data_IF_790455819688
#
_entry.id   IF_790455819688
#
_cell.length_a   1.000
_cell.length_b   1.000
_cell.length_c   1.000
_cell.angle_alpha   90.00
_cell.angle_beta   90.00
_cell.angle_gamma   90.00
#
_symmetry.space_group_name_H-M   'P 1'
#
loop_
_entity.id
_entity.type
_entity.pdbx_description
1 polymer ?
#
# COMPACT_ATOMS: atom_id res chain seq x y z
N UNK A 1 1.86 7.03 8.18
CA UNK A 1 0.74 6.58 9.03
C UNK A 1 1.59 5.98 10.55
N UNK A 2 1.33 7.06 11.38
CA UNK A 2 2.45 7.07 12.59
C UNK A 2 2.01 6.27 13.57
N UNK A 3 1.03 6.24 14.33
CA UNK A 3 0.21 5.09 15.14
C UNK A 3 -0.25 3.95 14.73
N UNK A 4 0.16 2.73 15.57
CA UNK A 4 -0.55 1.29 15.19
C UNK A 4 -0.14 1.21 13.67
N UNK A 5 0.88 1.38 13.20
CA UNK A 5 0.55 1.06 11.69
C UNK A 5 0.21 -0.47 11.40
N UNK A 6 0.60 -1.31 12.06
CA UNK A 6 0.28 -2.52 11.94
C UNK A 6 -0.86 -3.35 11.91
N UNK A 7 -1.83 -2.08 12.58
CA UNK A 7 -3.59 -2.28 12.45
C UNK A 7 -4.21 -1.71 10.78
N UNK A 8 -3.17 -0.79 10.28
CA UNK A 8 -4.02 -0.12 9.40
C UNK A 8 -3.72 -0.76 7.99
N UNK A 9 -4.26 -0.55 6.81
CA UNK A 9 -4.07 -0.98 5.86
C UNK A 9 -3.92 0.91 4.71
N UNK A 10 -2.41 0.29 3.96
CA UNK A 10 -2.18 1.70 2.97
C UNK A 10 -3.09 0.88 1.51
N UNK A 11 -3.84 2.41 1.33
CA UNK A 11 -4.34 1.98 -0.47
C UNK A 11 -3.40 3.14 -1.13
N UNK A 12 -2.85 2.13 -2.01
CA UNK A 12 -2.36 3.23 -3.28
C UNK A 12 -3.81 2.80 -4.64
N UNK A 13 -4.25 4.76 -4.80
CA UNK A 13 -5.06 4.59 -5.80
C UNK A 13 -5.40 5.07 -7.01
N UNK A 14 -5.46 4.55 -7.72
CA UNK A 14 -5.29 5.80 -9.53
C UNK A 14 -6.80 6.91 -8.96
N UNK A 15 -6.55 7.64 -9.49
CA UNK A 15 -7.10 8.83 -9.77
C UNK A 15 -8.81 8.82 -9.96
N UNK A 16 -8.62 8.62 -11.59
CA UNK A 16 -9.25 8.27 -12.55
C UNK A 16 -10.51 7.31 -11.89
N UNK A 17 -10.03 6.11 -11.97
CA UNK A 17 -11.23 4.81 -11.08
C UNK A 17 -11.40 4.64 -9.91
N UNK A 18 -10.11 3.87 -9.14
CA UNK A 18 -10.46 3.20 -8.23
C UNK A 18 -10.55 4.66 -6.75
N UNK A 19 -9.91 5.86 -7.26
CA UNK A 19 -10.08 7.35 -6.11
C UNK A 19 -11.52 7.30 -6.15
N UNK A 20 -12.44 7.65 -7.55
CA UNK A 20 -13.61 7.91 -7.61
C UNK A 20 -14.52 6.86 -7.23
N UNK A 21 -14.38 5.29 -7.12
CA UNK A 21 -15.25 4.39 -6.33
C UNK A 21 -15.00 4.58 -4.76
N UNK A 22 -13.72 5.16 -4.87
CA UNK A 22 -14.09 5.52 -3.00
C UNK A 22 -14.53 6.13 -2.60
N UNK A 23 -14.88 7.75 -3.18
CA UNK A 23 -15.79 8.50 -3.50
C UNK A 23 -16.78 8.24 -3.62
N UNK A 24 -17.38 7.41 -4.44
CA UNK A 24 -18.84 6.85 -5.03
C UNK A 24 -19.08 5.82 -3.41
N UNK A 25 -18.07 4.92 -2.76
CA UNK A 25 -18.96 4.80 -1.38
C UNK A 25 -19.06 5.39 -0.07
N UNK A 26 -18.53 7.06 -0.69
CA UNK A 26 -18.79 7.64 0.91
C UNK A 26 -20.14 8.66 0.55
N UNK A 27 -20.22 8.65 -1.19
CA UNK A 27 -21.61 9.18 -1.30
C UNK A 27 -22.67 8.12 -1.65
N UNK A 28 -22.43 7.20 -1.52
CA UNK A 28 -23.56 5.94 -1.39
C UNK A 28 -23.71 5.54 0.05
N UNK A 29 -23.26 6.28 1.07
CA UNK A 29 -22.98 5.61 2.66
C UNK A 29 -22.39 4.13 2.23
N UNK A 30 -21.91 3.66 1.79
CA UNK A 30 -21.71 2.55 1.90
C UNK A 30 -20.63 2.14 3.50
N UNK A 31 -20.73 1.76 4.31
CA UNK A 31 -19.87 1.68 5.25
C UNK A 31 -18.81 0.20 5.46
N UNK A 32 -17.69 0.65 5.85
CA UNK A 32 -16.80 0.03 5.83
C UNK A 32 -15.72 0.56 7.27
N UNK A 33 -15.13 -0.45 7.59
CA UNK A 33 -14.01 -0.20 8.76
C UNK A 33 -13.06 1.07 8.61
N UNK A 34 -12.47 1.86 9.56
CA UNK A 34 -11.42 3.29 9.58
C UNK A 34 -10.16 3.09 9.41
N UNK A 35 -9.79 1.87 9.52
CA UNK A 35 -8.43 1.31 9.23
C UNK A 35 -7.41 1.58 7.72
N UNK A 36 -8.04 1.77 6.83
CA UNK A 36 -7.67 2.00 5.22
C UNK A 36 -7.05 3.55 5.14
N UNK A 37 -5.94 3.49 5.06
CA UNK A 37 -5.51 5.17 4.52
C UNK A 37 -5.16 5.07 3.05
N UNK A 38 -5.91 6.33 2.14
CA UNK A 38 -5.69 6.53 0.84
C UNK A 38 -4.99 7.14 0.71
N UNK A 39 -3.73 6.44 -0.45
CA UNK A 39 -2.75 8.02 -1.22
C UNK A 39 -3.00 7.63 -2.25
N UNK A 40 -3.46 9.10 -3.05
CA UNK A 40 -3.83 9.36 -4.74
C UNK A 40 -2.83 9.29 -5.36
N UNK A 41 -2.43 8.37 -6.44
CA UNK A 41 -1.60 8.88 -7.92
C UNK A 41 -2.56 8.87 -9.31
N UNK A 42 -2.09 9.63 -10.14
CA UNK A 42 -2.64 9.50 -10.99
C UNK A 42 -3.29 8.43 -12.07
N UNK A 43 -1.90 7.35 -12.06
CA UNK A 43 -2.38 6.19 -12.35
C UNK A 43 -1.83 5.03 -11.74
N UNK A 44 -1.88 3.86 -12.05
CA UNK A 44 -1.54 2.32 -11.37
C UNK A 44 -0.12 2.62 -11.75
N UNK A 45 0.12 2.54 -12.94
CA UNK A 45 1.53 2.85 -13.43
C UNK A 45 2.75 3.63 -12.71
N UNK A 46 2.15 4.26 -12.02
CA UNK A 46 3.28 5.49 -11.12
C UNK A 46 3.19 4.76 -9.71
N UNK A 47 1.86 3.31 -9.21
CA UNK A 47 2.48 3.10 -8.18
C UNK A 47 3.93 1.94 -8.52
N UNK A 48 5.08 2.24 -7.69
CA UNK A 48 6.03 1.21 -7.44
C UNK A 48 6.27 0.21 -6.84
N UNK A 49 7.14 -0.61 -7.14
CA UNK A 49 6.54 -1.96 -6.16
C UNK A 49 7.58 -0.98 -4.83
N UNK A 50 8.37 -0.32 -5.24
CA UNK A 50 9.44 0.47 -4.17
C UNK A 50 7.95 0.92 -2.94
N UNK A 51 7.07 1.72 -3.07
CA UNK A 51 6.00 2.29 -2.35
C UNK A 51 5.74 1.18 -1.64
N UNK A 52 5.15 -0.17 -2.07
CA UNK A 52 4.78 -0.99 -1.38
C UNK A 52 5.49 -2.15 -0.56
N UNK A 53 7.16 -1.78 -0.60
CA UNK A 53 7.83 -2.43 0.04
C UNK A 53 8.40 -1.14 1.23
N UNK A 54 7.91 0.30 0.79
CA UNK A 54 8.32 1.47 1.79
C UNK A 54 7.15 1.21 2.68
N UNK A 55 5.82 1.23 2.46
CA UNK A 55 4.83 0.88 3.72
C UNK A 55 4.78 -0.47 4.57
N UNK A 56 5.20 -1.18 4.17
CA UNK A 56 5.99 -2.68 5.26
C UNK A 56 6.89 -2.11 6.13
N UNK A 57 7.91 -1.74 5.48
CA UNK A 57 8.75 -1.08 6.16
C UNK A 57 8.32 -0.13 7.22
N UNK A 58 7.79 0.88 6.83
CA UNK A 58 7.26 1.65 8.06
C UNK A 58 5.94 0.94 8.54
N UNK A 59 5.58 -0.70 8.66
CA UNK A 59 4.87 -0.90 9.58
C UNK A 59 3.45 -1.00 9.20
N UNK A 60 3.38 -1.04 7.88
CA UNK A 60 1.81 -1.44 7.40
C UNK A 60 1.52 -2.76 7.77
N UNK A 61 0.05 -2.77 8.34
CA UNK A 61 -0.54 -4.27 8.57
C UNK A 61 -0.92 -5.23 7.13
N UNK A 62 -1.05 -3.64 6.30
CA UNK A 62 -1.94 -4.65 4.68
C UNK A 62 -1.49 -3.59 3.82
N UNK A 63 -1.11 -3.49 2.68
CA UNK A 63 -1.40 -3.40 1.29
C UNK A 63 -2.38 -3.61 0.51
N UNK A 64 -3.44 -2.11 -0.13
CA UNK A 64 -3.62 -2.25 -1.12
C UNK A 64 -3.24 -1.59 -2.71
N UNK A 65 -3.21 -1.77 -3.82
CA UNK A 65 -2.88 -1.35 -4.59
C UNK A 65 -4.04 -1.41 -5.66
N UNK A 66 -4.96 -0.19 -6.13
CA UNK A 66 -5.89 -0.19 -6.79
C UNK A 66 -5.99 0.59 -8.09
N UNK A 67 -6.44 0.19 -9.12
CA UNK A 67 -6.63 0.99 -10.37
C UNK A 67 -7.92 0.56 -11.06
N UNK A 68 -7.74 1.42 -12.21
CA UNK A 68 -9.10 1.26 -13.32
C UNK A 68 -9.34 -0.07 -13.65
N UNK A 69 -10.00 -1.22 -14.66
CA UNK A 69 -10.07 -2.16 -15.45
C UNK A 69 -9.19 -2.43 -16.37
N UNK A 70 -8.60 -3.53 -16.73
CA UNK A 70 -7.64 -3.60 -18.21
C UNK A 70 -8.30 -2.86 -19.25
N UNK A 71 -9.22 -2.37 -19.71
CA UNK A 71 -9.40 -1.82 -21.05
C UNK A 71 -10.09 0.03 -20.64
N UNK A 72 -10.19 0.47 -19.23
CA UNK A 72 -10.83 1.45 -18.80
C UNK A 72 -9.86 2.20 -18.57
N UNK A 73 -8.56 1.99 -18.74
CA UNK A 73 -7.16 2.52 -17.83
C UNK A 73 -7.37 4.05 -18.81
N UNK A 74 -7.18 4.99 -18.05
CA UNK A 74 -7.08 6.69 -18.74
C UNK A 74 -6.05 7.08 -19.39
N UNK A 75 -4.66 5.98 -19.22
CA UNK A 75 -3.32 6.30 -19.79
C UNK A 75 -3.29 5.18 -20.98
N UNK A 76 -4.64 4.41 -20.97
CA UNK A 76 -4.18 3.25 -22.34
C UNK A 76 -3.81 2.38 -21.93
N UNK A 77 -2.49 2.00 -21.27
CA UNK A 77 -2.26 1.05 -21.00
C UNK A 77 -1.29 0.99 -19.60
N UNK A 78 -1.30 1.85 -18.87
CA UNK A 78 -0.91 2.38 -17.50
C UNK A 78 -1.09 0.64 -16.74
N UNK A 79 -2.95 0.50 -16.82
CA UNK A 79 -2.61 -0.62 -15.65
C UNK A 79 -2.38 -1.81 -15.98
N UNK A 80 -2.13 -1.81 -17.63
CA UNK A 80 -1.88 -3.29 -17.71
C UNK A 80 -0.21 -3.53 -17.51
N UNK A 81 0.92 -2.49 -17.09
CA UNK A 81 2.02 -2.40 -16.50
C UNK A 81 2.25 -2.36 -15.81
N UNK A 82 0.97 -1.87 -14.58
CA UNK A 82 0.88 -2.14 -13.21
C UNK A 82 0.86 -3.70 -13.05
N UNK A 83 -0.60 -4.05 -13.29
CA UNK A 83 -0.77 -5.60 -13.34
C UNK A 83 0.30 -6.93 -13.40
N UNK A 84 1.13 -6.61 -14.64
CA UNK A 84 2.54 -7.01 -14.77
C UNK A 84 3.67 -7.23 -13.49
N UNK A 85 3.80 -6.08 -13.22
CA UNK A 85 4.61 -5.34 -12.48
C UNK A 85 4.28 -5.87 -10.71
N UNK A 86 2.80 -5.97 -10.41
CA UNK A 86 2.70 -6.45 -9.09
C UNK A 86 2.39 -7.69 -9.04
N UNK A 87 2.16 -8.32 -10.42
CA UNK A 87 1.99 -9.87 -10.06
C UNK A 87 3.93 -10.67 -10.07
N UNK A 88 4.46 -9.90 -9.87
CA UNK A 88 6.22 -10.39 -9.78
C UNK A 88 6.20 -10.05 -8.02
N UNK A 89 5.22 -8.87 -7.70
CA UNK A 89 5.71 -8.32 -5.50
C UNK A 89 5.48 -9.50 -5.02
N UNK A 90 4.58 -10.34 -5.45
CA UNK A 90 4.56 -11.55 -4.44
C UNK A 90 5.31 -12.27 -4.22
N UNK A 91 6.15 -13.35 -4.96
CA UNK A 91 7.42 -13.94 -5.07
C UNK A 91 8.01 -12.85 -4.44
N UNK A 92 8.27 -11.96 -4.57
CA UNK A 92 9.32 -10.71 -3.90
C UNK A 92 8.90 -10.71 -2.31
N UNK A 93 7.93 -10.76 -1.75
CA UNK A 93 7.67 -10.08 -0.44
C UNK A 93 7.43 -11.51 0.16
N UNK A 94 7.46 -12.87 -0.45
CA UNK A 94 7.47 -14.20 0.05
C UNK A 94 9.29 -14.75 0.45
N UNK A 95 10.17 -13.91 -0.50
CA UNK A 95 11.11 -14.23 -0.21
C UNK A 95 12.37 -13.20 0.80
N UNK A 96 11.31 -11.50 1.10
CA UNK A 96 11.35 -11.03 2.18
C UNK A 96 11.62 -11.35 3.57
N UNK A 97 10.59 -12.75 3.52
CA UNK A 97 10.09 -13.09 4.56
C UNK A 97 8.50 -12.29 4.69
N UNK A 98 8.09 -11.43 4.13
CA UNK A 98 6.86 -10.99 4.34
C UNK A 98 5.38 -12.19 3.65
N UNK A 99 4.36 -12.04 4.73
CA UNK A 99 3.45 -12.96 4.48
C UNK A 99 2.62 -12.34 2.62
N UNK A 100 2.52 -12.51 1.63
CA UNK A 100 1.80 -12.25 0.64
C UNK A 100 0.33 -11.95 0.79
N UNK A 101 -0.37 -12.64 1.63
CA UNK A 101 -1.62 -12.49 1.81
C UNK A 101 -1.95 -10.81 2.77
N UNK A 102 -1.01 -10.45 2.88
CA UNK A 102 -0.61 -8.96 3.72
C UNK A 102 -1.06 -8.00 2.06
N UNK A 103 -0.83 -8.42 0.80
CA UNK A 103 -0.60 -7.77 -0.15
C UNK A 103 -2.04 -7.85 -1.25
N UNK A 104 -2.56 -6.93 -1.31
CA UNK A 104 -3.88 -7.53 -2.47
C UNK A 104 -3.69 -6.28 -3.78
N UNK A 105 -4.32 -6.64 -5.00
CA UNK A 105 -4.32 -6.43 -5.84
C UNK A 105 -5.66 -6.10 -6.56
N UNK A 106 -6.47 -5.23 -6.47
CA UNK A 106 -8.03 -5.13 -6.66
C UNK A 106 -8.00 -3.85 -8.04
N UNK A 107 -8.74 -3.93 -9.01
CA UNK A 107 -9.52 -3.20 -10.32
C UNK A 107 -10.97 -2.44 -9.74
N UNK A 108 -10.82 -1.68 -9.32
CA UNK A 108 -12.51 -0.82 -9.14
C UNK A 108 -12.62 0.52 -10.54
N UNK A 109 -13.54 0.32 -10.61
CA UNK A 109 -13.64 1.26 -11.15
C UNK A 109 -14.49 2.75 -10.41
N UNK A 110 -14.47 3.89 -11.43
CA UNK A 110 -15.33 5.13 -10.39
C UNK A 110 -16.94 4.91 -10.26
N UNK A 111 -17.40 3.54 -10.55
CA UNK A 111 -19.13 3.24 -10.07
C UNK A 111 -19.14 2.36 -9.08
N UNK A 112 -17.70 1.64 -8.77
CA UNK A 112 -17.66 0.64 -8.36
C UNK A 112 -17.51 0.81 -6.64
N UNK A 113 -18.61 1.73 -6.20
CA UNK A 113 -18.24 2.24 -4.58
C UNK A 113 -18.50 0.74 -3.31
N UNK A 114 -19.47 0.22 -4.03
CA UNK A 114 -19.84 -1.46 -2.86
C UNK A 114 -18.57 -1.99 -3.19
N UNK A 115 -18.18 -2.26 -4.29
CA UNK A 115 -16.96 -3.00 -4.54
C UNK A 115 -15.81 -3.02 -3.53
N UNK A 116 -15.92 -1.24 -3.71
CA UNK A 116 -14.32 -1.07 -2.62
C UNK A 116 -14.72 -0.94 -1.21
N UNK A 117 -15.87 -0.46 -0.91
CA UNK A 117 -16.27 -0.95 0.45
C UNK A 117 -16.06 -2.35 1.13
N UNK A 118 -16.46 -3.35 -0.15
CA UNK A 118 -16.55 -4.58 0.02
C UNK A 118 -15.02 -4.98 0.02
N UNK A 119 -13.94 -4.85 -0.55
CA UNK A 119 -12.84 -5.10 -0.81
C UNK A 119 -11.95 -4.24 0.96
N UNK A 120 -12.59 -3.36 0.98
CA UNK A 120 -11.62 -2.85 2.48
C UNK A 120 -12.15 -3.80 3.53
N UNK A 121 -13.68 -3.99 3.44
CA UNK A 121 -13.94 -5.03 4.81
C UNK A 121 -13.29 -6.12 4.86
N UNK A 122 -13.23 -6.84 3.87
CA UNK A 122 -12.14 -8.31 3.40
C UNK A 122 -11.36 -8.37 4.21
N UNK A 123 -10.64 -7.11 3.90
CA UNK A 123 -9.25 -6.83 4.32
C UNK A 123 -8.66 -6.07 5.68
N UNK A 124 -9.84 -5.70 5.92
CA UNK A 124 -10.05 -5.44 7.89
C UNK A 124 -10.59 -7.14 8.52
N UNK A 125 -11.32 -7.52 7.68
CA UNK A 125 -11.18 -8.58 8.55
C UNK A 125 -10.22 -9.81 8.56
N UNK A 126 -9.32 -9.82 7.27
CA UNK A 126 -7.61 -10.42 7.02
C UNK A 126 -7.08 -9.90 8.10
N UNK A 127 -6.71 -9.14 8.35
CA UNK A 127 -5.97 -7.96 9.32
C UNK A 127 -6.18 -7.85 10.60
N UNK A 128 -7.60 -8.51 10.92
CA UNK A 128 -8.08 -8.53 12.56
C UNK A 128 -7.39 -10.15 12.45
N UNK A 129 -7.48 -11.34 11.69
CA UNK A 129 -7.09 -12.24 12.14
C UNK A 129 -5.55 -12.86 12.38
N UNK A 130 -4.90 -11.71 12.03
CA UNK A 130 -3.43 -11.91 12.41
C UNK A 130 -2.86 -11.50 13.46
N UNK A 131 -2.18 -11.68 14.25
CA UNK A 131 -1.33 -11.75 15.26
C UNK A 131 -0.44 -10.34 14.74
N UNK A 132 -0.61 -9.31 15.62
CA UNK A 132 0.08 -7.61 15.78
C UNK A 132 1.65 -8.38 15.55
N UNK A 133 1.61 -8.85 16.59
CA UNK A 133 2.99 -8.85 17.35
C UNK A 133 3.91 -9.78 16.75
N UNK A 134 3.13 -10.81 15.98
CA UNK A 134 3.72 -11.12 14.47
C UNK A 134 3.95 -10.62 13.15
N UNK A 135 3.34 -9.54 13.20
CA UNK A 135 3.33 -8.92 11.92
C UNK A 135 4.20 -7.80 12.02
N UNK A 136 4.29 -7.14 13.18
CA UNK A 136 5.68 -6.30 13.50
C UNK A 136 7.09 -7.00 13.50
N UNK A 137 7.34 -8.00 13.78
CA UNK A 137 8.62 -9.03 14.07
C UNK A 137 9.02 -8.92 12.41
N UNK A 138 7.96 -9.38 11.63
CA UNK A 138 7.92 -9.94 10.48
C UNK A 138 8.34 -9.10 9.78
N UNK A 139 7.65 -7.07 9.70
CA UNK A 139 7.71 -6.12 9.18
C UNK A 139 9.52 -5.40 9.78
N UNK A 140 9.81 -5.74 10.55
CA UNK A 140 11.05 -5.35 11.65
C UNK A 140 12.49 -6.44 10.97
N UNK A 141 11.96 -7.67 10.91
CA UNK A 141 12.94 -8.59 9.64
C UNK A 141 13.42 -7.98 8.46
N UNK A 142 11.75 -7.89 8.04
CA UNK A 142 12.48 -7.52 6.55
C UNK A 142 12.33 -5.87 6.51
N UNK A 143 12.95 -5.19 7.27
CA UNK A 143 13.21 -3.87 7.14
C UNK A 143 14.24 -3.80 6.39
N UNK A 144 15.68 -4.25 7.00
CA UNK A 144 17.23 -4.13 6.18
C UNK A 144 17.30 -4.08 5.06
N UNK A 145 15.97 -5.37 4.30
CA UNK A 145 16.40 -6.04 3.43
C UNK A 145 15.72 -4.51 2.26
N UNK A 146 14.44 -4.13 2.41
CA UNK A 146 13.86 -3.11 1.69
C UNK A 146 14.70 -2.07 1.81
N UNK A 147 15.39 -1.50 2.69
CA UNK A 147 16.38 -0.64 3.01
C UNK A 147 17.23 -0.54 2.09
N UNK A 148 18.02 -1.54 1.70
CA UNK A 148 18.72 -1.96 0.54
C UNK A 148 18.09 -1.91 -0.72
N UNK A 149 17.03 -2.53 -0.62
CA UNK A 149 16.62 -2.26 -1.84
C UNK A 149 15.98 -0.45 -2.50
N UNK A 150 15.35 0.39 -1.35
CA UNK A 150 15.36 1.54 -1.25
C UNK A 150 16.43 2.56 -1.47
N UNK A 151 17.75 2.21 -1.54
CA UNK A 151 19.17 2.63 -2.15
C UNK A 151 19.02 3.57 -2.99
N UNK A 152 18.37 4.06 -3.72
CA UNK A 152 17.96 4.97 -5.20
C UNK A 152 17.30 5.78 -4.90
N UNK A 153 16.97 5.92 -3.24
CA UNK A 153 15.49 6.94 -2.74
C UNK A 153 16.94 8.02 -2.17
N UNK A 154 17.92 7.17 -1.64
CA UNK A 154 18.57 8.28 -1.25
C UNK A 154 19.44 9.23 -1.97
N UNK A 155 19.74 8.92 -3.44
CA UNK A 155 19.83 9.49 -4.50
C UNK A 155 18.89 10.91 -4.69
N UNK A 156 17.65 10.73 -4.37
CA UNK A 156 17.05 11.94 -4.59
C UNK A 156 16.84 13.01 -3.45
N UNK A 157 16.78 14.20 -3.85
CA UNK A 157 17.36 15.08 -2.55
C UNK A 157 16.15 15.38 -1.88
N UNK A 158 14.58 15.35 -2.56
CA UNK A 158 13.78 15.38 -1.11
C UNK A 158 13.55 14.19 -0.54
N UNK A 159 14.24 13.37 -0.66
CA UNK A 159 13.86 11.92 -0.30
C UNK A 159 15.15 11.55 1.12
N UNK A 160 16.23 12.14 0.45
CA UNK A 160 17.28 12.23 1.34
C UNK A 160 17.03 12.78 2.47
N UNK A 161 16.52 13.88 2.76
CA UNK A 161 16.20 14.65 3.80
C UNK A 161 15.26 13.92 4.67
N UNK A 162 13.87 13.22 4.03
CA UNK A 162 12.90 12.61 4.68
C UNK A 162 14.21 11.28 5.46
N UNK A 163 14.90 10.52 5.44
CA UNK A 163 15.97 9.74 5.51
C UNK A 163 16.83 10.36 6.63
N UNK A 164 17.53 11.64 6.24
CA UNK A 164 17.72 12.11 7.62
C UNK A 164 17.38 12.31 8.82
N UNK A 165 15.70 13.07 8.67
CA UNK A 165 15.09 13.55 9.28
C UNK A 165 14.63 11.71 10.52
N UNK A 166 13.86 10.86 9.41
CA UNK A 166 13.91 9.57 10.32
C UNK A 166 15.17 8.90 11.13
N UNK A 167 16.93 9.03 10.77
CA UNK A 167 17.35 9.31 11.57
C UNK A 167 17.51 9.23 13.00
N UNK A 168 17.54 10.97 12.69
CA UNK A 168 17.63 11.80 13.64
C UNK A 168 16.20 11.70 14.84
N UNK A 169 15.15 11.36 14.27
CA UNK A 169 14.27 11.19 15.21
C UNK A 169 13.99 10.00 15.76
N UNK A 170 14.97 8.93 15.35
CA UNK A 170 15.37 7.95 15.65
C UNK A 170 15.91 7.76 17.33
N UNK A 171 17.36 8.57 16.51
CA UNK A 171 18.31 8.87 17.75
C UNK A 171 17.69 9.54 18.89
N UNK A 172 16.54 10.68 18.83
CA UNK A 172 16.23 11.14 19.80
C UNK A 172 15.29 10.06 20.59
N UNK A 173 14.67 9.51 19.95
CA UNK A 173 13.71 8.51 21.04
C UNK A 173 14.31 7.26 21.76
N UNK A 174 15.88 6.58 21.30
CA UNK A 174 16.65 5.81 21.93
C UNK A 174 17.20 6.94 23.37
N UNK A 175 17.33 8.24 23.45
CA UNK A 175 17.51 8.91 24.43
C UNK A 175 16.62 9.08 25.73
#
# INVERSE_FOLDING_TARGET
>A
MREKPEEKILVLMCHWCSYGGADNAGVSHFQYPPDSRGIRVMCSARMDQDLVLEAFRRGAGMVLVSGCHPQDCHYISGQQVAARRFERLFRTLERLGINPERFRVEWISAAEGEKYARVITEMSQKLASFDKEALRRENEAARKAIMQRLLRWRSLPDMAAVFAEEEEEKEVALE
#
